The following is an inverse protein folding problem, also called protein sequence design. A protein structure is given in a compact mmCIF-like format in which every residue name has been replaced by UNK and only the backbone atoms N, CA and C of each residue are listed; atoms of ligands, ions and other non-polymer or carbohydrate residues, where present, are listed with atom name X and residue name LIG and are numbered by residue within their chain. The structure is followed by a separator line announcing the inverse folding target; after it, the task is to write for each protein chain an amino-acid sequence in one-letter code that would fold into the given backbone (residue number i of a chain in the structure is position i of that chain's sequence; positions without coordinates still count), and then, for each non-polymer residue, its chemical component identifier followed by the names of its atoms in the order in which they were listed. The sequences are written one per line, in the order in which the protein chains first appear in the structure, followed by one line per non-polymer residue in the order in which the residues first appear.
data_IF_753489531459
#
_entry.id   IF_753489531459
#
_cell.length_a   1.000
_cell.length_b   1.000
_cell.length_c   1.000
_cell.angle_alpha   90.00
_cell.angle_beta   90.00
_cell.angle_gamma   90.00
#
_symmetry.space_group_name_H-M   'P 1'
#
loop_
_entity.id
_entity.type
_entity.pdbx_description
1 polymer ?
#
# COMPACT_ATOMS: atom_id res chain seq x y z
N UNK A 1 6.09 21.30 -0.24
CA UNK A 1 6.50 22.02 -0.62
C UNK A 1 5.59 23.25 -1.79
N UNK A 2 5.66 24.53 -1.47
CA UNK A 2 4.87 25.71 -1.52
C UNK A 2 5.04 26.04 -3.18
N UNK A 3 4.09 25.96 -4.14
CA UNK A 3 4.88 26.69 -5.80
C UNK A 3 3.64 27.66 -6.01
N UNK A 4 4.04 28.27 -7.50
CA UNK A 4 3.32 29.37 -7.74
C UNK A 4 1.67 29.00 -8.48
N UNK A 5 1.78 27.95 -7.96
CA UNK A 5 0.55 27.04 -8.41
C UNK A 5 0.07 25.96 -6.91
N UNK A 6 0.54 26.18 -5.83
CA UNK A 6 -0.04 25.80 -4.53
C UNK A 6 0.91 24.97 -4.14
N UNK A 7 0.41 24.28 -3.08
CA UNK A 7 0.85 23.24 -2.36
C UNK A 7 0.99 21.80 -2.68
N UNK A 8 2.32 21.10 -3.09
CA UNK A 8 2.53 20.08 -3.09
C UNK A 8 3.26 18.87 -1.53
N UNK A 9 1.79 17.88 -1.09
CA UNK A 9 2.79 17.28 0.30
C UNK A 9 2.56 15.82 -0.67
N UNK A 10 4.13 15.27 -0.70
CA UNK A 10 4.41 13.83 -0.60
C UNK A 10 4.10 13.43 0.40
N UNK A 11 3.88 11.92 0.45
CA UNK A 11 3.80 10.91 1.82
C UNK A 11 4.46 9.50 1.29
N UNK A 12 5.39 8.96 1.98
CA UNK A 12 5.79 7.54 1.11
C UNK A 12 5.70 7.02 2.56
N UNK A 13 5.56 5.64 2.56
CA UNK A 13 5.12 4.92 3.39
C UNK A 13 5.97 3.20 3.20
N UNK A 14 7.15 2.90 3.92
CA UNK A 14 7.54 1.81 3.41
C UNK A 14 7.21 0.62 5.11
N UNK A 15 6.41 -0.29 4.35
CA UNK A 15 6.15 -1.62 5.10
C UNK A 15 7.26 -2.76 5.24
N UNK A 16 7.95 -2.63 6.50
CA UNK A 16 9.12 -3.97 6.35
C UNK A 16 7.99 -4.95 7.31
N UNK A 17 8.11 -6.28 6.65
CA UNK A 17 7.74 -6.84 7.86
C UNK A 17 8.70 -8.49 7.62
N UNK A 18 9.63 -8.98 8.82
CA UNK A 18 10.24 -10.35 8.59
C UNK A 18 9.70 -11.25 8.29
N UNK A 19 10.26 -12.18 8.19
CA UNK A 19 9.64 -14.18 7.79
C UNK A 19 9.08 -14.57 9.52
N UNK A 20 7.37 -14.67 9.01
CA UNK A 20 6.32 -14.54 10.06
C UNK A 20 5.82 -16.22 9.98
N UNK A 21 5.92 -16.94 10.96
CA UNK A 21 5.16 -18.33 10.90
C UNK A 21 3.57 -18.19 11.32
N UNK A 22 2.97 -18.71 10.38
CA UNK A 22 1.38 -18.88 10.58
C UNK A 22 1.04 -20.17 10.96
N UNK A 23 1.27 -20.63 11.86
CA UNK A 23 0.42 -21.70 12.65
C UNK A 23 2.06 -22.03 13.70
N UNK A 24 1.17 -22.30 14.95
CA UNK A 24 1.73 -22.46 16.09
C UNK A 24 2.90 -23.45 15.97
N UNK A 25 2.97 -24.56 15.49
CA UNK A 25 3.80 -25.76 15.44
C UNK A 25 4.87 -25.31 14.61
N UNK A 26 4.91 -23.57 13.40
CA UNK A 26 6.40 -23.33 12.96
C UNK A 26 6.56 -23.90 11.70
N UNK A 27 5.55 -24.67 11.15
CA UNK A 27 5.74 -25.41 10.19
C UNK A 27 5.64 -24.49 8.77
N UNK A 28 4.81 -23.50 9.08
CA UNK A 28 4.69 -22.88 7.78
C UNK A 28 5.10 -21.28 7.81
N UNK A 29 5.80 -20.54 7.06
CA UNK A 29 5.87 -19.28 7.06
C UNK A 29 5.70 -18.36 5.51
N UNK A 30 5.31 -17.08 6.12
CA UNK A 30 5.52 -16.04 5.25
C UNK A 30 6.57 -15.40 5.05
N UNK A 31 7.43 -15.43 3.91
CA UNK A 31 8.53 -15.10 3.67
C UNK A 31 8.56 -13.22 4.11
N UNK A 32 9.90 -12.71 4.02
CA UNK A 32 10.41 -11.61 4.38
C UNK A 32 9.90 -10.30 3.53
N UNK A 33 9.11 -9.07 3.70
CA UNK A 33 8.46 -8.04 2.61
C UNK A 33 8.75 -7.38 2.68
N UNK A 34 8.70 -6.30 1.67
CA UNK A 34 8.64 -4.74 1.73
C UNK A 34 7.75 -4.28 0.75
N UNK A 35 7.02 -3.36 1.37
CA UNK A 35 5.89 -2.74 0.34
C UNK A 35 5.90 -1.54 0.39
N UNK A 36 6.12 -0.89 -0.71
CA UNK A 36 6.59 1.11 -0.29
C UNK A 36 4.98 1.30 -1.40
N UNK A 37 4.16 2.35 -0.24
CA UNK A 37 3.39 3.35 -1.03
C UNK A 37 3.67 4.51 -0.79
N UNK A 38 3.19 5.41 -2.22
CA UNK A 38 2.89 6.60 -2.34
C UNK A 38 2.09 7.20 -2.39
N UNK A 39 1.56 8.30 -1.93
CA UNK A 39 0.56 9.51 -2.05
C UNK A 39 1.53 10.96 -2.35
N UNK A 40 0.72 11.32 -3.66
CA UNK A 40 0.79 12.95 -3.97
C UNK A 40 -0.07 13.69 -4.03
N UNK A 41 -0.38 14.58 -3.06
CA UNK A 41 -1.52 15.69 -3.15
C UNK A 41 -1.12 17.09 -3.35
N UNK A 42 -1.33 17.55 -4.43
CA UNK A 42 -1.61 19.48 -5.02
C UNK A 42 -2.81 19.88 -4.40
N UNK A 43 -2.36 20.87 -3.59
CA UNK A 43 -3.92 21.76 -3.00
C UNK A 43 -3.42 23.28 -3.83
N UNK A 44 -4.28 23.70 -4.03
CA UNK A 44 -4.41 24.97 -5.04
C UNK A 44 -3.97 26.34 -4.34
N UNK A 45 -3.49 27.15 -4.74
CA UNK A 45 -3.37 28.64 -3.89
C UNK A 45 -4.61 29.03 -3.20
N UNK A 46 -5.52 29.01 -3.59
CA UNK A 46 -7.05 29.22 -2.85
C UNK A 46 -7.34 28.06 -1.63
N UNK A 47 -6.86 27.20 -2.24
CA UNK A 47 -7.04 25.63 -0.86
C UNK A 47 -8.36 25.31 -1.29
N UNK A 48 -9.64 25.37 -1.99
CA UNK A 48 -10.53 24.73 -2.52
C UNK A 48 -10.25 23.88 -3.22
N UNK A 49 -9.56 23.62 -4.35
CA UNK A 49 -9.25 22.71 -5.42
C UNK A 49 -8.20 21.37 -4.66
N UNK A 50 -8.09 20.49 -4.61
CA UNK A 50 -7.36 19.77 -4.38
C UNK A 50 -7.47 18.26 -5.36
N UNK A 51 -5.98 17.45 -6.01
CA UNK A 51 -5.72 16.60 -6.62
C UNK A 51 -4.92 15.78 -5.74
N UNK A 52 -5.34 14.27 -5.48
CA UNK A 52 -4.45 12.82 -4.78
C UNK A 52 -4.08 12.22 -5.85
N UNK A 53 -2.92 11.61 -5.88
CA UNK A 53 -2.47 10.58 -6.56
C UNK A 53 -1.91 9.61 -5.60
N UNK A 54 -1.99 8.79 -5.81
CA UNK A 54 -1.38 7.85 -5.52
C UNK A 54 -1.08 6.37 -5.70
N UNK A 55 -0.27 5.60 -5.42
CA UNK A 55 0.25 4.23 -5.41
C UNK A 55 0.56 3.22 -3.80
N UNK A 56 -0.24 1.71 -4.00
CA UNK A 56 -0.28 0.93 -3.25
C UNK A 56 0.85 0.19 -4.10
N UNK A 57 1.36 -0.75 -3.40
CA UNK A 57 2.55 -1.52 -3.70
C UNK A 57 3.32 -1.12 -4.41
N UNK A 58 3.70 0.15 -4.76
CA UNK A 58 4.67 0.56 -5.71
C UNK A 58 6.14 -0.33 -6.26
N UNK A 59 6.48 -1.02 -5.80
CA UNK A 59 7.61 -2.11 -6.01
C UNK A 59 6.88 -3.32 -6.40
N UNK A 60 5.42 -3.30 -6.59
CA UNK A 60 5.09 -4.66 -7.47
C UNK A 60 5.21 -6.06 -6.87
N UNK A 61 5.29 -5.58 -5.08
CA UNK A 61 5.57 -7.10 -4.73
C UNK A 61 4.35 -8.55 -5.07
N UNK A 62 5.00 -9.27 -5.37
CA UNK A 62 3.93 -10.74 -5.11
C UNK A 62 4.46 -11.27 -3.82
N UNK A 63 3.16 -11.22 -2.70
CA UNK A 63 3.30 -11.77 -1.39
C UNK A 63 1.91 -12.52 -1.05
N UNK A 64 1.63 -13.41 -0.25
CA UNK A 64 0.88 -13.92 0.34
C UNK A 64 0.65 -13.35 1.59
N UNK A 65 -0.70 -12.41 1.72
CA UNK A 65 -0.79 -11.82 2.97
C UNK A 65 -1.15 -12.71 3.83
N UNK A 66 -1.45 -13.44 3.90
CA UNK A 66 -2.35 -14.56 4.48
C UNK A 66 -1.86 -16.19 4.06
N UNK A 67 -1.91 -17.23 5.14
CA UNK A 67 -2.20 -18.75 4.82
C UNK A 67 -2.88 -18.99 5.27
N UNK A 68 -4.42 -19.97 4.93
CA UNK A 68 -5.50 -20.86 5.47
C UNK A 68 -4.67 -21.82 5.68
N UNK A 69 -4.53 -22.34 7.20
CA UNK A 69 -4.27 -23.76 7.35
C UNK A 69 -4.97 -24.56 7.71
N UNK A 70 -6.12 -24.23 7.35
CA UNK A 70 -7.58 -25.07 8.17
C UNK A 70 -8.56 -25.46 6.74
N UNK A 71 -7.79 -25.40 5.45
CA UNK A 71 -8.22 -26.00 4.17
C UNK A 71 -8.45 -27.58 4.16
N UNK A 72 -9.20 -28.18 3.80
CA UNK A 72 -9.24 -29.43 3.80
C UNK A 72 -8.24 -30.24 2.61
N UNK A 73 -7.95 -29.44 1.73
CA UNK A 73 -7.44 -29.58 0.08
C UNK A 73 -5.67 -29.42 0.47
N UNK A 74 -5.34 -28.82 1.65
CA UNK A 74 -4.16 -27.89 2.16
C UNK A 74 -3.93 -26.14 1.72
N UNK A 75 -2.90 -26.27 1.97
CA UNK A 75 -2.69 -24.80 1.81
C UNK A 75 -3.27 -23.68 1.16
N UNK A 76 -4.13 -22.77 1.46
CA UNK A 76 -4.37 -21.79 0.65
C UNK A 76 -3.34 -20.90 0.58
N UNK A 77 -2.66 -19.89 0.26
CA UNK A 77 -2.04 -18.65 0.24
C UNK A 77 -3.46 -17.55 -0.69
N UNK A 78 -3.65 -16.48 0.78
CA UNK A 78 -4.65 -15.28 -0.21
C UNK A 78 -3.47 -14.16 -0.48
N UNK A 79 -3.36 -14.17 -1.77
CA UNK A 79 -2.48 -13.25 -2.78
C UNK A 79 -2.78 -11.55 -1.81
N UNK A 80 -1.99 -11.17 -1.98
CA UNK A 80 -1.98 -9.08 -1.61
C UNK A 80 -2.20 -8.88 -3.06
N UNK A 81 -2.77 -7.52 -2.64
CA UNK A 81 -3.14 -6.70 -4.16
C UNK A 81 -2.06 -6.48 -4.68
N UNK A 82 -1.70 -6.81 -6.24
CA UNK A 82 -0.99 -5.88 -6.69
C UNK A 82 -1.05 -4.53 -6.79
N UNK A 83 0.24 -4.00 -7.69
CA UNK A 83 0.66 -2.48 -7.49
C UNK A 83 -0.67 -1.72 -7.92
N UNK A 84 -1.11 -1.05 -6.68
CA UNK A 84 -2.62 -0.42 -7.23
C UNK A 84 -2.12 1.07 -7.47
N UNK A 85 -3.03 1.66 -8.56
CA UNK A 85 -2.68 3.39 -8.56
C UNK A 85 -4.27 3.90 -8.95
N UNK A 86 -3.99 5.59 -8.56
CA UNK A 86 -5.46 5.99 -8.30
C UNK A 86 -5.27 7.50 -8.00
N UNK A 87 -6.16 8.12 -7.90
CA UNK A 87 -6.63 9.44 -8.39
C UNK A 87 -8.07 10.20 -7.75
N UNK A 88 -7.52 11.07 -6.60
CA UNK A 88 -9.27 11.50 -6.53
C UNK A 88 -8.91 13.34 -6.65
N UNK A 89 -10.25 13.56 -7.16
CA UNK A 89 -10.14 14.84 -6.56
C UNK A 89 -11.02 15.56 -5.86
N UNK A 90 -10.66 16.46 -5.57
CA UNK A 90 -11.78 17.11 -4.62
C UNK A 90 -11.78 18.88 -4.48
N UNK A 91 -12.95 18.93 -3.96
CA UNK A 91 -13.22 20.53 -3.82
C UNK A 91 -13.57 21.12 -2.46
N UNK A 92 -13.10 22.11 -1.98
CA UNK A 92 -13.81 22.36 -0.42
C UNK A 92 -14.18 23.87 -0.71
N UNK A 93 -15.68 24.00 0.13
CA UNK A 93 -16.45 24.95 0.02
C UNK A 93 -15.95 25.88 1.04
#
# INVERSE_FOLDING_TARGET
METGIGTFTTSANLNYRGKTFVDAANHYTLPTRYVLNVTERWTSTDQHLFITAWAKNLLNKNYDYSINITNVIGLAGQKAPPRTYGMTVGYTF
#
